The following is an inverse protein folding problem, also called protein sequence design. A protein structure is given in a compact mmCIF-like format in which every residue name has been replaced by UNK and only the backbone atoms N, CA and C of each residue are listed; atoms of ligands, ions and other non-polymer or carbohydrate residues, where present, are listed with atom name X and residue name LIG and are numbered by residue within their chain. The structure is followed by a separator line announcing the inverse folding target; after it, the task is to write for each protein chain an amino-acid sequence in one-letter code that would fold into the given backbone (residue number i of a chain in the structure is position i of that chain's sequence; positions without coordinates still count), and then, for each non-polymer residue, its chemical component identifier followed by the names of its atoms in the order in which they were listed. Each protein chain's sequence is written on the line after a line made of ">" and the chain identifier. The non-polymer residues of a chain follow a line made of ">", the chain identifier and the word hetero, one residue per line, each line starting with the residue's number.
data_IF_646139179452
#
_entry.id   IF_646139179452
#
_cell.length_a   1.000
_cell.length_b   1.000
_cell.length_c   1.000
_cell.angle_alpha   90.00
_cell.angle_beta   90.00
_cell.angle_gamma   90.00
#
_symmetry.space_group_name_H-M   'P 1'
#
loop_
_entity.id
_entity.type
_entity.pdbx_description
1 polymer ?
#
# COMPACT_ATOMS: atom_id res chain seq x y z
N UNK A 1 9.80 -2.36 -2.63
CA UNK A 1 10.66 -1.03 -1.83
C UNK A 1 11.02 -2.30 -0.42
N UNK A 2 12.86 -2.44 -0.34
CA UNK A 2 13.04 -2.76 1.45
C UNK A 2 12.52 -2.01 2.88
N UNK A 3 11.87 -2.65 3.35
CA UNK A 3 11.88 -1.49 4.52
C UNK A 3 11.52 -2.18 5.66
N UNK A 4 12.53 -2.09 6.85
CA UNK A 4 12.11 -3.23 8.24
C UNK A 4 12.13 -4.65 7.97
N UNK A 5 13.25 -5.31 6.61
CA UNK A 5 13.13 -6.86 6.52
C UNK A 5 12.44 -7.20 5.56
N UNK A 6 10.88 -6.38 5.38
CA UNK A 6 10.39 -6.89 4.44
C UNK A 6 10.44 -5.81 2.97
N UNK A 7 9.90 -7.17 1.61
CA UNK A 7 9.43 -6.08 0.74
C UNK A 7 8.29 -5.98 0.10
N UNK A 8 7.87 -4.16 0.55
CA UNK A 8 6.61 -3.50 0.35
C UNK A 8 6.94 -3.62 -1.25
N UNK A 9 5.22 -3.89 -1.86
CA UNK A 9 5.44 -3.77 -3.20
C UNK A 9 4.60 -1.83 -3.10
N UNK A 10 4.68 -1.41 -4.16
CA UNK A 10 4.59 -0.58 -4.61
C UNK A 10 4.18 -0.66 -5.69
N UNK A 11 2.63 -0.24 -5.90
CA UNK A 11 2.17 0.31 -6.95
C UNK A 11 1.40 1.37 -7.89
N UNK A 12 1.58 1.72 -8.73
CA UNK A 12 1.73 3.12 -9.14
C UNK A 12 0.30 3.00 -10.07
N UNK A 13 -0.75 4.18 -10.21
CA UNK A 13 -1.70 4.42 -11.20
C UNK A 13 -2.12 5.61 -11.92
N UNK A 14 -1.63 5.78 -13.21
CA UNK A 14 -1.75 6.89 -13.76
C UNK A 14 -3.10 7.05 -14.22
N UNK A 15 -4.13 6.07 -14.22
CA UNK A 15 -5.65 6.59 -14.82
C UNK A 15 -6.01 5.14 -14.13
N UNK A 16 -7.42 5.04 -14.99
CA UNK A 16 -8.52 4.05 -14.13
C UNK A 16 -8.36 2.90 -14.78
N UNK A 17 -7.71 2.00 -15.25
CA UNK A 17 -7.46 0.51 -15.72
C UNK A 17 -5.99 0.21 -15.05
N UNK A 18 -6.26 -0.66 -15.09
CA UNK A 18 -4.65 -1.72 -13.70
C UNK A 18 -5.45 -2.49 -12.65
N UNK A 19 -5.76 -3.44 -13.21
CA UNK A 19 -6.61 -4.58 -12.13
C UNK A 19 -5.94 -4.60 -10.79
N UNK A 20 -5.43 -4.85 -9.43
CA UNK A 20 -5.07 -5.31 -8.87
C UNK A 20 -4.09 -6.68 -8.85
N UNK A 21 -4.42 -7.08 -9.52
CA UNK A 21 -4.03 -8.77 -9.85
C UNK A 21 -2.31 -9.05 -9.53
N UNK A 22 -1.59 -8.26 -9.88
CA UNK A 22 -0.19 -8.18 -9.73
C UNK A 22 -0.12 -8.09 -8.03
N UNK A 23 -0.29 -6.93 -7.27
CA UNK A 23 -0.20 -6.94 -6.52
C UNK A 23 -1.03 -7.78 -5.53
N UNK A 24 -1.87 -8.44 -5.47
CA UNK A 24 -2.77 -9.24 -4.87
C UNK A 24 -1.68 -11.03 -4.80
N UNK A 25 -1.59 -10.89 -6.05
CA UNK A 25 -0.50 -12.10 -5.96
C UNK A 25 0.76 -12.32 -5.89
N UNK A 26 1.31 -10.69 -5.37
CA UNK A 26 2.48 -10.82 -4.31
C UNK A 26 2.25 -10.41 -3.02
N UNK A 27 0.94 -10.20 -2.68
CA UNK A 27 0.39 -10.39 -1.29
C UNK A 27 0.66 -11.67 -0.72
N UNK A 28 -0.06 -12.27 -1.63
CA UNK A 28 -1.11 -13.64 -1.43
C UNK A 28 0.26 -14.45 -0.76
N UNK A 29 2.07 -14.32 -1.19
CA UNK A 29 2.64 -14.94 -0.87
C UNK A 29 3.94 -14.36 0.30
N UNK A 30 3.35 -12.69 0.48
CA UNK A 30 3.95 -12.22 1.15
C UNK A 30 3.67 -12.60 2.82
N UNK A 31 4.90 -12.39 3.71
CA UNK A 31 4.83 -12.53 4.86
C UNK A 31 4.61 -11.13 5.82
N UNK A 32 3.86 -10.31 4.98
CA UNK A 32 3.49 -8.75 5.92
C UNK A 32 2.29 -8.53 4.99
N UNK A 33 1.14 -8.15 5.70
CA UNK A 33 -0.11 -7.53 5.67
C UNK A 33 0.16 -5.55 5.05
N UNK A 34 0.93 -5.15 4.54
CA UNK A 34 1.14 -3.92 4.26
C UNK A 34 1.15 -3.69 2.69
N UNK A 35 0.62 -2.96 1.66
CA UNK A 35 1.37 -2.42 0.62
C UNK A 35 1.25 -0.98 0.19
N UNK A 36 1.60 -0.07 -0.65
CA UNK A 36 1.59 0.90 -1.48
C UNK A 36 1.35 1.45 -2.42
N UNK A 37 -0.27 2.52 -2.83
CA UNK A 37 -0.31 3.07 -3.75
C UNK A 37 -0.56 4.31 -4.02
N UNK A 38 0.66 4.59 -5.16
CA UNK A 38 1.02 6.01 -5.41
C UNK A 38 -0.10 6.58 -6.61
N UNK A 39 -1.02 7.43 -6.62
CA UNK A 39 -1.98 7.74 -7.44
C UNK A 39 -2.42 9.42 -7.28
N UNK A 40 -3.59 9.82 -8.08
CA UNK A 40 -3.56 11.29 -8.04
C UNK A 40 -5.04 11.29 -6.56
N UNK A 41 -4.72 10.66 -6.22
CA UNK A 41 -6.22 10.99 -4.81
C UNK A 41 -5.81 11.30 -3.68
N UNK A 42 -6.48 11.31 -2.45
CA UNK A 42 -6.12 11.89 -1.26
C UNK A 42 -5.36 10.94 -0.79
N UNK A 43 -4.53 10.90 0.80
CA UNK A 43 -4.16 10.04 1.66
C UNK A 43 -5.26 9.08 2.43
N UNK A 44 -4.84 8.39 2.17
CA UNK A 44 -5.91 7.10 3.17
C UNK A 44 -5.17 5.86 3.07
N UNK A 45 -5.82 5.01 3.89
CA UNK A 45 -5.80 3.34 4.17
C UNK A 45 -6.95 3.04 3.72
N UNK A 46 -6.51 1.59 2.88
CA UNK A 46 -7.94 0.88 2.89
C UNK A 46 -7.57 -0.57 3.17
N UNK A 47 -8.68 -1.50 3.34
CA UNK A 47 -8.74 -2.70 3.90
C UNK A 47 -8.83 -3.34 2.70
N UNK A 48 -8.17 -4.29 2.38
CA UNK A 48 -8.33 -5.25 1.16
C UNK A 48 -7.93 -6.57 1.04
N UNK A 49 -9.18 -6.90 0.37
CA UNK A 49 -8.92 -8.71 0.18
C UNK A 49 -8.02 -9.27 -0.94
N UNK A 50 -7.11 -10.12 -0.89
CA UNK A 50 -6.87 -11.10 -2.55
C UNK A 50 -7.61 -11.96 -2.76
N UNK A 51 -7.88 -11.99 -3.48
CA UNK A 51 -8.41 -13.15 -4.16
C UNK A 51 -8.36 -14.20 -3.86
N UNK A 52 -7.46 -14.88 -3.22
CA UNK A 52 -7.46 -15.86 -1.95
C UNK A 52 -7.55 -15.76 -0.62
N UNK A 53 -8.49 -14.29 -0.51
CA UNK A 53 -8.86 -14.24 0.97
C UNK A 53 -8.08 -13.79 2.09
N UNK A 54 -6.77 -13.45 1.59
CA UNK A 54 -5.88 -12.95 2.53
C UNK A 54 -6.20 -11.49 2.26
N UNK A 55 -5.94 -10.80 4.14
CA UNK A 55 -6.46 -9.31 4.32
C UNK A 55 -5.25 -8.36 4.13
N UNK A 56 -5.23 -7.63 3.94
CA UNK A 56 -3.91 -6.14 3.79
C UNK A 56 -4.48 -5.16 3.84
N UNK A 57 -3.43 -4.21 4.22
CA UNK A 57 -3.77 -2.65 4.06
C UNK A 57 -3.00 -2.15 2.84
N UNK A 58 -3.70 -1.37 2.73
CA UNK A 58 -3.06 -0.86 1.55
C UNK A 58 -3.15 0.85 1.50
N UNK A 59 -1.87 1.35 1.74
CA UNK A 59 -1.65 2.65 1.84
C UNK A 59 -1.95 3.30 0.51
N UNK A 60 -2.85 4.75 0.34
CA UNK A 60 -3.04 5.18 -0.61
C UNK A 60 -2.08 6.45 -0.57
N UNK A 61 -1.20 6.77 -1.22
CA UNK A 61 -0.27 7.94 -1.17
C UNK A 61 -0.73 8.89 -2.75
N UNK A 62 -1.14 10.16 -2.41
CA UNK A 62 -0.66 11.52 -3.58
C UNK A 62 0.67 10.46 -4.29
N UNK A 63 1.13 11.60 -5.41
CA UNK A 63 2.17 11.33 -5.95
C UNK A 63 3.18 12.34 -5.20
N UNK A 64 2.69 13.69 -4.81
CA UNK A 64 3.73 14.60 -4.19
C UNK A 64 4.39 14.27 -2.64
N UNK A 65 3.93 13.46 -2.57
CA UNK A 65 4.18 12.62 -0.73
C UNK A 65 4.85 11.22 -1.39
N UNK A 66 5.54 10.87 -2.33
CA UNK A 66 5.90 9.52 -2.77
C UNK A 66 7.61 9.92 -2.60
N UNK A 67 8.41 10.95 -2.47
CA UNK A 67 9.56 11.21 -1.61
C UNK A 67 9.55 11.02 0.24
N UNK A 68 8.23 10.39 0.44
CA UNK A 68 8.43 10.56 1.67
C UNK A 68 7.65 9.15 2.07
N UNK A 69 7.45 7.98 1.71
CA UNK A 69 7.18 6.43 1.59
C UNK A 69 7.29 5.88 2.95
N UNK A 70 8.72 6.13 2.88
CA UNK A 70 9.24 5.62 4.80
C UNK A 70 8.35 6.14 5.62
N UNK A 71 8.43 7.50 5.80
CA UNK A 71 7.84 8.09 6.89
C UNK A 71 6.63 7.65 7.05
N UNK A 72 5.35 7.21 5.66
CA UNK A 72 4.45 6.94 6.10
C UNK A 72 3.92 5.40 5.89
N UNK A 73 5.28 4.75 5.62
CA UNK A 73 5.34 3.37 6.38
C UNK A 73 5.36 2.91 8.01
N UNK A 74 6.23 4.12 8.08
CA UNK A 74 6.40 4.15 9.95
C UNK A 74 5.41 4.72 10.69
N UNK A 75 4.47 5.46 10.18
CA UNK A 75 3.33 6.13 10.73
C UNK A 75 1.80 4.85 10.82
N UNK A 76 1.77 4.77 9.49
CA UNK A 76 0.77 3.49 9.32
C UNK A 76 1.15 2.40 10.33
N UNK A 77 2.45 1.67 10.53
CA UNK A 77 2.87 0.88 11.76
C UNK A 77 2.71 1.18 12.77
N UNK A 78 2.76 2.60 13.24
CA UNK A 78 2.72 3.22 14.75
C UNK A 78 1.04 3.22 15.55
N UNK A 79 -0.25 2.80 14.08
CA UNK A 79 -1.18 2.77 14.58
C UNK A 79 -2.12 4.03 14.56
N UNK A 80 -1.59 4.85 13.50
CA UNK A 80 -2.19 6.41 13.30
C UNK A 80 -2.73 6.13 12.16
N UNK A 81 -4.23 7.15 12.47
CA UNK A 81 -4.79 7.06 11.73
C UNK A 81 -4.91 8.18 10.65
N UNK A 82 -4.95 8.42 9.52
CA UNK A 82 -5.25 9.59 8.70
C UNK A 82 -6.35 10.66 9.07
N UNK A 83 -7.27 10.44 9.78
CA UNK A 83 -8.56 11.02 9.96
C UNK A 83 -8.72 10.99 11.66
N UNK A 84 -7.94 10.80 12.37
CA UNK A 84 -7.17 11.35 13.95
C UNK A 84 -6.28 12.64 14.01
#
# INVERSE_FOLDING_TARGET
>A
MQHNGNIIPIEVKSGSTGSLRSLHAFMDTAPHNLAVRLYNGKLKTDHIFTLNGKKYLLLNLPYYLGGQIENYLDWVKSGRNPDQ
#
